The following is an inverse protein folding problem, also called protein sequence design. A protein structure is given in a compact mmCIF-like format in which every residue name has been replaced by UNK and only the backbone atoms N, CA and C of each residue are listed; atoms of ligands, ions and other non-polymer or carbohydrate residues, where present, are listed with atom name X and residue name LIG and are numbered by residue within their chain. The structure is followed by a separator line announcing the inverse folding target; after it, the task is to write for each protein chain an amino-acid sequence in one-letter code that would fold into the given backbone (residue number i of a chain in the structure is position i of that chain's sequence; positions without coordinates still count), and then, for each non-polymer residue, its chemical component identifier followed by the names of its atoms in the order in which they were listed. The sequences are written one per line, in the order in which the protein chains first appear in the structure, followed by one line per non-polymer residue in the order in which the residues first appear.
data_IF_134357787063
#
_entry.id   IF_134357787063
#
_cell.length_a   1.000
_cell.length_b   1.000
_cell.length_c   1.000
_cell.angle_alpha   90.00
_cell.angle_beta   90.00
_cell.angle_gamma   90.00
#
_symmetry.space_group_name_H-M   'P 1'
#
loop_
_entity.id
_entity.type
_entity.pdbx_description
1 polymer ?
#
# COMPACT_ATOMS: atom_id res chain seq x y z
N UNK A 1 0.27 -3.20 -20.08
CA UNK A 1 -1.00 -3.84 -19.84
C UNK A 1 -0.38 -5.50 -18.94
N UNK A 2 -1.38 -5.15 -17.82
CA UNK A 2 -1.20 -6.47 -17.07
C UNK A 2 -2.20 -7.63 -17.41
N UNK A 3 -1.58 -8.62 -17.57
CA UNK A 3 -2.98 -10.04 -17.10
C UNK A 3 -3.64 -9.55 -16.43
N UNK A 4 -5.15 -10.03 -16.47
CA UNK A 4 -5.98 -9.68 -16.03
C UNK A 4 -6.68 -10.92 -15.40
N UNK A 5 -6.80 -10.41 -13.88
CA UNK A 5 -6.96 -11.87 -13.48
C UNK A 5 -7.99 -12.82 -13.53
N UNK A 6 -7.79 -13.95 -13.43
CA UNK A 6 -8.86 -15.29 -14.00
C UNK A 6 -9.64 -15.82 -13.14
N UNK A 7 -10.55 -16.51 -13.31
CA UNK A 7 -11.66 -16.88 -12.39
C UNK A 7 -10.97 -17.79 -11.22
N UNK A 8 -10.18 -18.80 -11.57
CA UNK A 8 -9.21 -19.54 -10.59
C UNK A 8 -8.51 -18.45 -9.58
N UNK A 9 -7.89 -17.08 -9.90
CA UNK A 9 -7.61 -16.80 -8.72
C UNK A 9 -8.31 -15.79 -8.06
N UNK A 10 -9.84 -15.50 -8.43
CA UNK A 10 -10.33 -15.13 -7.92
C UNK A 10 -10.74 -15.89 -6.61
N UNK A 11 -11.17 -17.21 -7.18
CA UNK A 11 -12.06 -18.64 -6.29
C UNK A 11 -10.77 -18.75 -5.07
N UNK A 12 -9.12 -18.57 -5.90
CA UNK A 12 -8.26 -18.65 -4.60
C UNK A 12 -8.37 -17.50 -3.62
N UNK A 13 -8.91 -16.79 -4.31
CA UNK A 13 -8.74 -15.52 -2.99
C UNK A 13 -10.03 -15.53 -2.14
N UNK A 14 -11.30 -16.36 -2.79
CA UNK A 14 -12.44 -16.27 -2.21
C UNK A 14 -12.30 -17.49 -1.00
N UNK A 15 -10.91 -18.40 -1.51
CA UNK A 15 -11.13 -19.24 -0.35
C UNK A 15 -9.87 -18.91 0.86
N UNK A 16 -9.00 -18.00 0.45
CA UNK A 16 -8.54 -17.40 1.93
C UNK A 16 -9.22 -16.40 2.52
N UNK A 17 -9.96 -15.47 1.54
CA UNK A 17 -10.80 -14.76 2.63
C UNK A 17 -11.96 -15.37 3.38
N UNK A 18 -12.55 -16.42 2.79
CA UNK A 18 -13.62 -17.11 3.61
C UNK A 18 -12.39 -17.64 4.70
N UNK A 19 -11.67 -18.10 4.61
CA UNK A 19 -10.43 -18.68 5.86
C UNK A 19 -10.48 -17.81 6.75
N UNK A 20 -9.78 -16.88 6.30
CA UNK A 20 -9.26 -15.59 7.01
C UNK A 20 -10.98 -14.65 7.97
N UNK A 21 -11.74 -14.37 7.63
CA UNK A 21 -12.97 -14.16 8.40
C UNK A 21 -13.26 -15.25 9.51
N UNK A 22 -13.72 -16.79 9.06
CA UNK A 22 -13.82 -17.82 10.00
C UNK A 22 -12.53 -17.48 11.19
N UNK A 23 -11.43 -17.12 10.78
CA UNK A 23 -10.72 -17.04 11.79
C UNK A 23 -10.45 -16.00 13.01
N UNK A 24 -11.17 -14.63 12.04
CA UNK A 24 -11.70 -13.62 12.58
C UNK A 24 -9.92 -12.36 12.54
N UNK A 25 -9.09 -13.10 11.00
CA UNK A 25 -8.28 -12.50 10.57
C UNK A 25 -9.14 -11.14 9.75
N UNK A 26 -7.81 -9.87 9.60
CA UNK A 26 -8.36 -9.63 9.15
C UNK A 26 -7.11 -9.45 8.02
N UNK A 27 -7.39 -9.39 6.93
CA UNK A 27 -5.90 -9.27 5.63
C UNK A 27 -5.82 -8.16 4.57
N UNK A 28 -4.60 -7.69 4.45
CA UNK A 28 -4.32 -6.80 3.84
C UNK A 28 -3.30 -6.99 2.73
N UNK A 29 -4.35 -6.78 0.86
CA UNK A 29 -3.96 -6.92 -0.14
C UNK A 29 -2.60 -5.75 -0.66
N UNK A 30 -1.45 -6.29 -0.41
CA UNK A 30 -0.64 -5.02 -0.94
C UNK A 30 -0.48 -4.67 -2.49
N UNK A 31 -0.51 -3.58 -2.56
CA UNK A 31 -0.67 -3.52 -4.53
C UNK A 31 0.71 -4.06 -5.20
N UNK A 32 0.00 -4.57 -5.87
CA UNK A 32 0.73 -4.71 -7.35
C UNK A 32 0.47 -3.59 -8.41
N UNK A 33 -0.17 -3.69 -9.72
CA UNK A 33 -0.73 -3.04 -10.67
C UNK A 33 -2.51 -2.72 -10.31
N UNK A 34 -2.14 -1.11 -9.79
CA UNK A 34 -3.77 -0.45 -9.74
C UNK A 34 -4.80 -1.44 -9.87
N UNK A 35 -5.02 -2.04 -11.65
CA UNK A 35 -5.74 -2.41 -12.36
C UNK A 35 -6.45 -3.75 -11.75
N UNK A 36 -5.13 -4.64 -11.71
CA UNK A 36 -5.75 -5.81 -10.87
C UNK A 36 -6.16 -5.73 -9.23
N UNK A 37 -5.73 -4.33 -8.48
CA UNK A 37 -5.94 -4.05 -7.37
C UNK A 37 -7.28 -4.14 -7.38
N UNK A 38 -7.38 -3.13 -8.37
CA UNK A 38 -8.99 -3.06 -8.26
C UNK A 38 -10.24 -3.86 -8.88
N UNK A 39 -9.44 -4.59 -9.78
CA UNK A 39 -10.13 -5.88 -9.77
C UNK A 39 -10.62 -6.86 -9.13
N UNK A 40 -9.63 -7.13 -7.92
CA UNK A 40 -9.86 -8.09 -6.79
C UNK A 40 -10.72 -7.12 -5.41
N UNK A 41 -10.54 -6.16 -5.66
CA UNK A 41 -11.06 -5.15 -5.01
C UNK A 41 -13.01 -4.90 -5.10
N UNK A 42 -13.31 -4.94 -6.71
CA UNK A 42 -14.43 -4.93 -6.93
C UNK A 42 -15.12 -6.74 -6.91
N UNK A 43 -13.93 -7.11 -6.94
CA UNK A 43 -14.73 -9.13 -7.19
C UNK A 43 -14.76 -9.02 -5.37
N UNK A 44 -14.93 -8.61 -4.15
CA UNK A 44 -15.06 -8.49 -3.11
C UNK A 44 -15.75 -7.62 -2.45
N UNK A 45 -16.11 -7.01 -2.33
CA UNK A 45 -16.70 -5.46 -2.14
C UNK A 45 -16.92 -5.64 -0.88
N UNK A 46 -16.54 -5.01 -0.04
CA UNK A 46 -16.53 -4.69 1.52
C UNK A 46 -18.10 -4.24 2.36
N UNK A 47 -18.85 -3.90 1.69
CA UNK A 47 -19.90 -3.36 2.06
C UNK A 47 -21.03 -4.76 1.94
N UNK A 48 -20.53 -6.23 1.39
CA UNK A 48 -21.18 -7.27 2.40
C UNK A 48 -20.83 -7.32 3.22
N UNK A 49 -21.29 -7.63 4.41
CA UNK A 49 -20.76 -7.97 5.78
C UNK A 49 -20.95 -9.46 5.85
N UNK A 50 -21.49 -9.95 5.48
CA UNK A 50 -21.22 -11.50 5.38
C UNK A 50 -20.44 -12.03 4.34
N UNK A 51 -20.01 -11.22 2.97
CA UNK A 51 -19.15 -11.64 1.91
C UNK A 51 -17.54 -12.02 2.67
N UNK A 52 -17.31 -12.77 1.92
CA UNK A 52 -15.52 -12.79 2.27
C UNK A 52 -14.85 -10.96 1.88
N UNK A 53 -15.25 -10.32 1.41
CA UNK A 53 -14.80 -8.90 1.19
C UNK A 53 -14.65 -8.01 2.47
N UNK A 54 -15.65 -8.54 3.10
CA UNK A 54 -15.49 -7.52 4.77
C UNK A 54 -14.31 -7.90 5.31
N UNK A 55 -13.65 -8.97 5.02
CA UNK A 55 -12.42 -8.90 6.18
C UNK A 55 -10.99 -8.59 5.18
N UNK A 56 -11.13 -8.23 3.43
CA UNK A 56 -10.43 -7.80 2.99
C UNK A 56 -10.07 -6.54 3.13
N UNK A 57 -8.78 -5.72 3.50
CA UNK A 57 -8.33 -4.41 3.69
C UNK A 57 -7.32 -4.69 2.67
N UNK A 58 -6.75 -3.06 2.40
CA UNK A 58 -5.63 -2.65 1.37
C UNK A 58 -4.39 -2.27 2.29
N UNK A 59 -3.17 -2.97 1.59
CA UNK A 59 -1.90 -2.62 2.12
C UNK A 59 -1.80 -1.86 1.11
N UNK A 60 -1.09 -0.18 1.23
CA UNK A 60 -0.40 0.83 0.01
C UNK A 60 1.44 0.34 0.12
N UNK A 61 1.74 -0.17 -0.71
CA UNK A 61 3.19 0.07 -0.43
C UNK A 61 3.80 1.36 -1.43
N UNK A 62 4.24 2.41 -0.82
CA UNK A 62 4.74 3.76 -1.66
C UNK A 62 5.83 3.51 -2.52
N UNK A 63 6.97 2.69 -2.52
CA UNK A 63 7.97 2.49 -3.53
C UNK A 63 7.58 1.33 -4.09
N UNK A 64 6.41 0.54 -4.50
CA UNK A 64 5.82 -0.11 -5.39
C UNK A 64 4.84 0.68 -6.43
N UNK A 65 4.43 1.55 -5.43
CA UNK A 65 3.94 2.19 -6.52
C UNK A 65 4.38 3.03 -7.39
N UNK A 66 5.90 3.46 -6.56
CA UNK A 66 6.54 4.90 -7.90
C UNK A 66 7.70 3.80 -9.03
N UNK A 67 6.96 2.11 -8.93
CA UNK A 67 7.07 1.67 -10.72
C UNK A 67 6.43 1.87 -11.55
N UNK A 68 5.29 2.77 -10.92
CA UNK A 68 4.51 3.02 -12.04
C UNK A 68 4.22 4.36 -12.33
N UNK A 69 5.38 5.10 -12.35
CA UNK A 69 5.72 6.27 -12.87
C UNK A 69 5.21 6.90 -14.27
N UNK A 70 5.18 5.53 -15.46
CA UNK A 70 5.55 6.09 -16.37
C UNK A 70 3.43 6.45 -17.15
N UNK A 71 2.79 5.60 -15.81
CA UNK A 71 1.65 5.52 -16.03
C UNK A 71 0.83 6.98 -15.20
N UNK A 72 1.61 7.52 -13.82
CA UNK A 72 0.56 8.17 -13.26
C UNK A 72 1.96 9.79 -12.91
N UNK A 73 1.40 10.38 -12.77
CA UNK A 73 2.96 11.72 -12.54
C UNK A 73 3.13 11.91 -11.02
N UNK A 74 2.34 11.57 -9.59
CA UNK A 74 2.30 10.83 -8.73
C UNK A 74 1.48 10.05 -8.31
N UNK A 75 2.37 8.35 -8.92
CA UNK A 75 1.45 6.87 -8.78
C UNK A 75 1.10 6.72 -6.75
N UNK A 76 1.81 7.27 -5.76
CA UNK A 76 1.48 6.46 -4.54
C UNK A 76 0.41 7.64 -4.24
N UNK A 77 0.62 8.83 -4.06
CA UNK A 77 -0.90 9.48 -3.90
C UNK A 77 -2.17 8.89 -5.00
N UNK A 78 -1.91 7.86 -5.84
CA UNK A 78 -3.24 7.92 -7.37
C UNK A 78 -3.70 6.73 -6.21
N UNK A 79 -2.68 5.82 -6.06
CA UNK A 79 -3.05 4.71 -4.86
C UNK A 79 -3.76 4.88 -3.67
N UNK A 80 -3.51 5.67 -2.68
CA UNK A 80 -3.38 6.16 -1.40
C UNK A 80 -4.79 6.66 -1.46
N UNK A 81 -5.69 7.84 -3.16
CA UNK A 81 -7.16 8.30 -3.10
C UNK A 81 -7.48 7.01 -3.76
N UNK A 82 -7.61 6.15 -4.41
CA UNK A 82 -8.11 5.34 -5.01
C UNK A 82 -8.92 3.99 -4.24
N UNK A 83 -7.96 3.88 -3.17
CA UNK A 83 -8.15 2.92 -2.04
C UNK A 83 -8.49 3.62 -0.27
N UNK A 84 -8.83 4.61 -0.16
CA UNK A 84 -8.72 5.26 1.14
C UNK A 84 -9.52 4.75 1.86
N UNK A 85 -10.69 4.46 1.16
CA UNK A 85 -11.75 3.78 2.14
C UNK A 85 -11.11 1.90 2.67
N UNK A 86 -10.95 1.39 1.95
CA UNK A 86 -9.95 0.22 2.30
C UNK A 86 -8.53 -0.20 2.65
N UNK A 87 -7.91 0.74 2.53
CA UNK A 87 -6.28 0.85 2.92
C UNK A 87 -6.21 1.06 5.21
N UNK A 88 -5.76 -0.27 5.22
CA UNK A 88 -5.67 -0.65 6.15
C UNK A 88 -4.13 -0.55 7.11
N UNK A 89 -3.38 -0.69 6.05
CA UNK A 89 -1.66 -0.72 6.33
C UNK A 89 -0.50 0.25 5.54
N UNK A 90 0.15 0.42 5.67
CA UNK A 90 0.95 1.46 4.84
C UNK A 90 2.39 1.22 5.01
N UNK A 91 3.01 0.11 3.90
CA UNK A 91 4.26 -0.03 3.59
C UNK A 91 5.13 1.38 3.15
N UNK A 92 6.41 1.61 3.74
CA UNK A 92 7.16 2.62 3.26
C UNK A 92 8.76 2.84 2.99
N UNK A 93 8.62 3.07 1.62
CA UNK A 93 10.19 2.69 1.51
C UNK A 93 10.27 3.69 0.42
N UNK A 94 11.43 4.11 -0.53
CA UNK A 94 12.13 5.33 -1.16
C UNK A 94 12.85 4.44 -2.29
N UNK A 95 12.34 4.40 -4.15
CA UNK A 95 13.08 4.18 -5.12
C UNK A 95 13.58 5.55 -6.14
N UNK A 96 14.10 4.77 -7.19
CA UNK A 96 14.31 5.54 -8.25
C UNK A 96 13.36 5.33 -9.26
N UNK A 97 12.45 4.70 -9.08
CA UNK A 97 11.45 4.63 -9.76
C UNK A 97 11.54 3.29 -11.22
N UNK A 98 12.82 2.79 -11.06
CA UNK A 98 13.27 2.00 -11.61
C UNK A 98 13.38 0.27 -11.20
N UNK A 99 13.45 0.29 -10.36
CA UNK A 99 13.36 -1.34 -9.26
C UNK A 99 13.19 -0.85 -7.45
N UNK A 100 12.75 -2.04 -7.08
CA UNK A 100 12.23 -1.58 -5.32
C UNK A 100 13.48 -1.60 -4.81
N UNK A 101 14.24 -0.48 -4.82
CA UNK A 101 15.62 -0.69 -3.99
C UNK A 101 15.70 -0.30 -2.67
N UNK A 102 14.18 -0.65 -1.60
CA UNK A 102 14.28 -0.14 -0.72
C UNK A 102 14.76 0.99 0.34
N UNK A 103 15.39 1.98 -0.37
CA UNK A 103 15.88 3.05 0.14
C UNK A 103 15.06 3.94 1.51
N UNK A 104 16.03 4.41 2.38
CA UNK A 104 15.79 5.57 3.27
C UNK A 104 14.68 6.78 2.71
N UNK A 105 13.16 7.14 3.07
CA UNK A 105 12.46 7.84 2.42
C UNK A 105 13.57 8.87 2.23
N UNK A 106 13.14 9.59 1.54
CA UNK A 106 13.82 11.04 1.30
C UNK A 106 15.07 10.61 0.07
N UNK A 107 15.58 9.24 0.01
CA UNK A 107 16.70 9.08 -0.79
C UNK A 107 16.19 8.77 -1.94
N UNK A 108 15.18 8.81 -2.79
CA UNK A 108 15.17 8.11 -3.92
C UNK A 108 14.06 9.62 -4.34
N UNK A 109 13.39 9.03 -5.24
CA UNK A 109 12.41 10.02 -5.98
C UNK A 109 11.23 9.90 -5.93
N UNK A 110 10.34 9.60 -5.15
CA UNK A 110 8.98 9.32 -4.71
C UNK A 110 8.85 11.04 -4.26
N UNK A 111 6.98 11.82 -4.70
CA UNK A 111 6.92 12.71 -4.39
C UNK A 111 6.28 12.65 -2.88
N UNK A 112 7.12 12.48 -1.75
CA UNK A 112 6.59 12.24 -0.47
C UNK A 112 5.93 13.73 0.01
N UNK A 113 5.82 14.79 -1.08
CA UNK A 113 4.78 16.19 -0.08
C UNK A 113 3.18 15.44 -0.82
N UNK A 114 3.06 14.86 -1.66
CA UNK A 114 2.09 14.96 -2.73
C UNK A 114 1.64 13.62 -1.52
N UNK A 115 2.33 12.38 -1.13
CA UNK A 115 2.06 11.37 -0.29
C UNK A 115 1.38 11.89 0.57
N UNK A 116 2.19 12.92 1.36
CA UNK A 116 2.00 13.31 3.13
C UNK A 116 0.59 13.91 2.69
N UNK A 117 0.47 15.01 2.03
CA UNK A 117 -0.91 15.78 1.86
C UNK A 117 -2.58 14.49 1.27
N UNK A 118 -1.98 13.29 1.05
CA UNK A 118 -2.95 12.76 0.49
C UNK A 118 -3.69 12.20 1.93
N UNK A 119 -2.39 11.40 2.28
CA UNK A 119 -2.70 10.71 3.80
C UNK A 119 -3.32 11.71 4.86
N UNK A 120 -3.04 12.92 4.90
CA UNK A 120 -3.74 13.96 5.33
C UNK A 120 -5.45 13.94 5.20
N UNK A 121 -5.62 14.00 3.63
CA UNK A 121 -7.15 13.86 3.20
C UNK A 121 -7.93 13.11 3.65
N UNK A 122 -7.11 11.74 3.72
CA UNK A 122 -7.69 10.03 3.88
C UNK A 122 -7.94 9.76 5.65
N UNK A 123 -9.20 9.03 5.32
CA UNK A 123 -8.89 8.68 6.97
C UNK A 123 -8.33 7.70 7.52
N UNK A 124 -6.91 7.55 6.91
CA UNK A 124 -6.27 6.55 7.52
C UNK A 124 -5.42 7.02 8.64
N UNK A 125 -5.93 5.90 9.60
CA UNK A 125 -5.01 5.76 11.30
C UNK A 125 -4.16 4.23 11.36
N UNK A 126 -3.90 3.82 10.54
CA UNK A 126 -3.22 2.44 10.46
C UNK A 126 -1.58 2.67 10.46
N UNK A 127 -0.70 1.74 11.19
CA UNK A 127 0.42 1.97 11.10
C UNK A 127 1.71 2.00 9.90
N UNK A 128 2.25 3.06 9.94
CA UNK A 128 3.04 3.14 8.49
C UNK A 128 4.53 2.07 9.33
N UNK A 129 4.59 1.19 8.54
CA UNK A 129 5.78 0.26 8.29
C UNK A 129 7.20 0.44 7.66
N UNK A 130 7.84 0.54 8.13
CA UNK A 130 9.28 0.65 7.02
C UNK A 130 9.59 -0.42 6.54
N UNK A 131 9.92 -0.38 5.37
CA UNK A 131 10.41 -1.79 4.50
C UNK A 131 12.07 -0.88 3.70
N UNK A 132 12.96 -1.32 4.25
CA UNK A 132 14.43 -0.77 4.29
C UNK A 132 15.03 -2.04 3.80
N UNK A 133 16.07 -1.27 2.63
CA UNK A 133 17.30 -2.45 2.92
C UNK A 133 18.60 -1.40 3.43
N UNK A 134 19.74 -2.66 3.28
CA UNK A 134 21.09 -2.06 3.77
C UNK A 134 21.68 -2.57 5.21
N UNK A 135 22.69 -2.04 5.51
CA UNK A 135 23.55 -2.54 6.35
C UNK A 135 22.94 -1.05 7.78
N UNK A 136 23.01 -2.11 8.86
CA UNK A 136 22.42 -0.79 10.10
C UNK A 136 20.79 -0.44 9.93
N UNK A 137 20.00 -1.55 10.46
CA UNK A 137 18.63 -0.92 10.25
C UNK A 137 18.51 -0.01 11.17
N UNK A 138 18.66 0.33 12.23
CA UNK A 138 18.90 1.00 13.50
C UNK A 138 19.34 2.71 13.34
N UNK A 139 19.68 2.68 11.72
CA UNK A 139 20.26 4.08 11.71
C UNK A 139 19.53 4.37 10.44
N UNK A 140 18.81 3.53 9.63
CA UNK A 140 18.05 3.67 8.66
C UNK A 140 16.69 3.99 8.88
N UNK A 141 16.10 3.25 9.83
CA UNK A 141 14.55 3.55 11.12
C UNK A 141 15.02 5.13 11.57
N UNK A 142 16.06 5.22 12.14
CA UNK A 142 16.36 6.34 12.85
C UNK A 142 16.49 7.69 11.30
N UNK A 143 16.58 7.47 10.43
CA UNK A 143 16.92 8.26 9.18
C UNK A 143 15.41 8.56 8.58
N UNK A 144 14.66 7.55 7.84
CA UNK A 144 13.59 7.26 7.95
C UNK A 144 12.65 8.19 8.75
N UNK A 145 12.44 7.74 9.98
CA UNK A 145 11.41 8.28 10.98
C UNK A 145 11.53 10.03 10.78
N UNK A 146 12.72 10.35 11.11
CA UNK A 146 13.49 12.02 11.30
C UNK A 146 12.81 12.39 9.53
N UNK A 147 12.87 11.99 8.81
CA UNK A 147 12.45 12.25 6.88
C UNK A 147 11.03 12.47 7.38
N UNK A 148 10.06 11.43 7.87
CA UNK A 148 9.03 11.18 7.76
C UNK A 148 8.73 12.44 8.96
N UNK A 149 8.68 12.23 10.11
CA UNK A 149 8.22 13.90 11.15
C UNK A 149 8.85 15.10 10.08
N UNK A 150 9.46 15.28 9.50
CA UNK A 150 10.04 16.57 9.35
C UNK A 150 8.82 16.97 7.76
N UNK A 151 7.87 16.38 6.95
CA UNK A 151 7.25 16.70 6.47
C UNK A 151 5.33 15.80 7.33
N UNK A 152 5.80 15.91 8.07
CA UNK A 152 4.33 16.02 8.96
C UNK A 152 3.47 14.72 8.94
N UNK A 153 4.90 13.29 8.22
CA UNK A 153 3.92 12.06 8.85
C UNK A 153 4.63 11.20 9.88
N UNK A 154 5.22 12.25 10.95
CA UNK A 154 5.79 11.29 11.94
C UNK A 154 4.55 10.32 13.10
N UNK A 155 5.42 9.30 13.50
CA UNK A 155 5.06 8.89 15.06
C UNK A 155 4.47 9.81 15.81
N UNK A 156 3.28 10.10 16.09
CA UNK A 156 2.88 10.65 17.27
C UNK A 156 3.10 10.00 18.49
#
# INVERSE_FOLDING_TARGET
MHRAIDSSELEAIAGILSYAREHSVRLALENGAMDVLQAVADAFPADDADGPGSCLGICIDVGHANLHRDLFANPAAAYLRAFADRLVHLHVSDNLGTGDDHLVPGAGNIDWHSVAAELRRIPYRGKIVLELAGAGPAEAARRSTGFLDSIGLGAG
#
